data_IF_340482449894
#
_entry.id   IF_340482449894
#
_cell.length_a   1.000
_cell.length_b   1.000
_cell.length_c   1.000
_cell.angle_alpha   90.00
_cell.angle_beta   90.00
_cell.angle_gamma   90.00
#
_symmetry.space_group_name_H-M   'P 1'
#
loop_
_entity.id
_entity.type
_entity.pdbx_description
1 polymer ?
#
# COMPACT_ATOMS: atom_id res chain seq x y z
N UNK A 1 -1.73 9.13 -1.29
CA UNK A 1 -3.52 8.43 -1.59
C UNK A 1 -4.04 9.57 -2.13
N UNK A 2 -4.74 10.26 -3.20
CA UNK A 2 -6.13 10.99 -3.05
C UNK A 2 -6.94 10.76 -4.15
N UNK A 3 -8.45 10.56 -3.33
CA UNK A 3 -9.29 10.11 -4.87
C UNK A 3 -10.13 11.30 -5.35
N UNK A 4 -10.02 12.68 -4.57
CA UNK A 4 -10.37 13.75 -5.34
C UNK A 4 -9.25 14.61 -5.26
N UNK A 5 -9.31 15.65 -6.07
CA UNK A 5 -8.25 16.72 -6.18
C UNK A 5 -7.12 17.12 -4.90
N UNK A 6 -8.17 17.56 -3.77
CA UNK A 6 -7.69 18.02 -2.62
C UNK A 6 -7.91 17.36 -1.17
N UNK A 7 -8.63 16.05 -1.21
CA UNK A 7 -8.76 15.37 0.01
C UNK A 7 -7.76 14.10 -0.35
N UNK A 8 -6.48 14.24 0.24
CA UNK A 8 -5.57 13.26 0.90
C UNK A 8 -6.20 12.32 1.78
N UNK A 9 -6.02 10.90 1.48
CA UNK A 9 -6.50 9.86 2.54
C UNK A 9 -5.33 9.40 2.89
N UNK A 10 -4.07 9.22 2.59
CA UNK A 10 -2.81 9.15 3.37
C UNK A 10 -1.57 10.13 3.31
N UNK A 11 -1.44 10.78 4.51
CA UNK A 11 -0.71 12.05 4.89
C UNK A 11 0.73 11.36 5.69
N UNK A 12 1.55 11.82 4.94
CA UNK A 12 2.87 11.70 5.83
C UNK A 12 3.20 10.54 6.64
N UNK A 13 2.92 8.98 6.07
CA UNK A 13 2.72 7.87 6.19
C UNK A 13 4.13 7.48 5.87
N UNK A 14 5.07 7.15 6.91
CA UNK A 14 6.39 6.25 6.86
C UNK A 14 6.89 4.89 7.44
N UNK A 15 6.69 4.24 7.20
CA UNK A 15 7.38 3.08 7.85
C UNK A 15 8.32 2.00 6.95
N UNK A 16 8.93 0.60 7.43
CA UNK A 16 9.79 -0.30 6.70
C UNK A 16 9.25 -1.13 7.56
N UNK A 17 9.15 -2.72 6.61
CA UNK A 17 8.81 -3.56 7.36
C UNK A 17 10.23 -4.41 6.66
N UNK A 18 10.90 -5.46 7.46
CA UNK A 18 11.78 -6.09 7.25
C UNK A 18 11.10 -7.56 6.60
N UNK A 19 12.25 -8.65 6.07
CA UNK A 19 11.98 -9.70 5.73
C UNK A 19 11.82 -10.76 6.52
N UNK A 20 10.45 -11.59 7.14
CA UNK A 20 10.02 -12.35 8.22
C UNK A 20 9.27 -11.23 9.21
N UNK A 21 8.86 -10.41 9.16
CA UNK A 21 8.67 -9.23 9.85
C UNK A 21 6.93 -9.26 10.31
N UNK A 22 6.07 -9.18 11.30
CA UNK A 22 5.08 -9.09 11.23
C UNK A 22 4.25 -7.84 11.61
N UNK A 23 3.46 -6.78 11.01
CA UNK A 23 3.10 -5.89 11.72
C UNK A 23 1.64 -5.72 11.19
N UNK A 24 1.22 -4.98 12.01
CA UNK A 24 -0.38 -4.61 12.36
C UNK A 24 -0.67 -3.15 12.08
N UNK A 25 -1.53 -2.80 10.96
CA UNK A 25 -2.43 -1.58 10.26
C UNK A 25 -3.46 -1.24 11.06
N UNK A 26 -3.62 -0.71 12.31
CA UNK A 26 -4.58 -0.44 13.35
C UNK A 26 -5.40 0.84 12.96
N UNK A 27 -6.57 1.10 13.70
CA UNK A 27 -6.94 2.83 13.55
C UNK A 27 -8.45 2.50 13.22
N UNK A 28 -9.66 3.16 13.25
CA UNK A 28 -10.90 3.85 12.92
C UNK A 28 -11.11 3.39 11.60
N UNK A 29 -12.35 3.38 11.24
CA UNK A 29 -12.93 2.75 9.66
C UNK A 29 -12.72 4.38 8.94
N UNK A 30 -12.25 4.34 7.84
CA UNK A 30 -11.57 5.18 6.94
C UNK A 30 -10.38 5.71 7.20
N UNK A 31 -9.69 4.99 8.38
CA UNK A 31 -8.23 5.64 8.66
C UNK A 31 -7.25 5.30 7.25
N UNK A 32 -8.21 4.99 6.43
CA UNK A 32 -6.93 4.89 4.60
C UNK A 32 -6.05 3.05 5.47
N UNK A 33 -6.04 2.34 6.04
CA UNK A 33 -5.99 0.95 6.30
C UNK A 33 -5.97 0.13 4.83
N UNK A 34 -7.04 -0.35 4.37
CA UNK A 34 -6.95 -0.78 3.22
C UNK A 34 -6.66 0.31 1.69
N UNK A 35 -6.35 1.53 1.98
CA UNK A 35 -6.05 2.46 0.88
C UNK A 35 -4.48 1.74 1.06
N UNK A 36 -3.68 1.82 1.94
CA UNK A 36 -2.25 1.39 2.19
C UNK A 36 -1.96 -0.16 1.72
N UNK A 37 -2.69 -1.29 1.71
CA UNK A 37 -3.06 -2.33 1.23
C UNK A 37 -3.05 -2.25 -0.28
N UNK A 38 -3.97 -1.67 -0.54
CA UNK A 38 -4.05 -1.09 -2.07
C UNK A 38 -2.69 -0.62 -3.02
N UNK A 39 -2.43 0.23 -2.26
CA UNK A 39 -1.33 1.06 -2.94
C UNK A 39 0.37 -0.19 -3.06
N UNK A 40 0.41 -0.78 -1.98
CA UNK A 40 1.08 -2.20 -2.46
C UNK A 40 1.12 -2.95 -3.22
N UNK A 41 -0.52 -3.36 -2.86
CA UNK A 41 -0.95 -4.43 -4.20
C UNK A 41 -0.59 -3.67 -5.55
N UNK A 42 -0.80 -2.84 -6.09
CA UNK A 42 -0.49 -1.92 -7.04
C UNK A 42 -2.03 -1.31 -8.13
N UNK A 43 -3.15 -1.80 -7.02
CA UNK A 43 -4.46 -1.13 -7.71
C UNK A 43 -4.70 0.12 -7.91
N UNK A 44 -3.98 0.81 -7.53
CA UNK A 44 -3.59 2.61 -7.45
C UNK A 44 -2.78 2.89 -7.39
N UNK A 45 -2.31 4.00 -8.85
CA UNK A 45 -0.90 4.48 -8.34
C UNK A 45 -0.68 5.48 -7.62
N UNK A 46 0.41 5.57 -6.53
CA UNK A 46 0.51 6.78 -5.67
C UNK A 46 0.95 7.52 -6.22
N UNK A 47 0.58 9.18 -5.57
CA UNK A 47 1.15 10.65 -6.31
C UNK A 47 2.05 11.19 -5.59
N UNK A 48 2.03 10.67 -4.77
CA UNK A 48 3.47 11.76 -3.96
C UNK A 48 4.14 10.36 -2.98
N UNK A 49 5.36 11.08 -2.75
CA UNK A 49 6.56 9.87 -2.03
C UNK A 49 7.11 9.05 -2.50
N UNK A 50 7.33 7.53 -2.17
CA UNK A 50 8.02 6.22 -2.71
C UNK A 50 7.72 5.29 -2.48
N UNK A 51 7.12 4.05 -2.88
CA UNK A 51 7.03 2.66 -2.09
C UNK A 51 7.82 1.99 -2.79
N UNK A 52 8.64 1.38 -1.85
CA UNK A 52 9.81 0.46 -2.33
C UNK A 52 9.67 -1.39 -1.98
N UNK A 53 9.96 -2.34 -3.11
CA UNK A 53 9.98 -3.38 -2.55
C UNK A 53 11.17 -3.62 -3.03
N UNK A 54 11.97 -4.21 -1.75
CA UNK A 54 13.67 -4.83 -1.93
C UNK A 54 14.16 -3.61 -2.73
N UNK A 55 14.28 -2.69 -1.70
CA UNK A 55 14.92 -1.39 -2.61
C UNK A 55 15.09 -0.46 -3.87
N UNK A 56 13.59 -1.71 -4.57
CA UNK A 56 12.94 -1.18 -5.83
C UNK A 56 11.77 -0.66 -5.79
N UNK A 57 11.53 0.36 -6.65
CA UNK A 57 10.48 1.69 -6.56
C UNK A 57 9.00 0.76 -7.26
N UNK A 58 8.23 0.74 -6.47
CA UNK A 58 6.87 -0.33 -6.71
C UNK A 58 6.54 0.02 -8.51
N UNK A 59 6.38 1.05 -8.95
CA UNK A 59 5.85 1.77 -10.14
C UNK A 59 6.80 1.00 -11.23
N UNK A 60 8.53 0.87 -10.67
CA UNK A 60 8.64 -0.40 -11.67
C UNK A 60 8.88 -1.83 -11.81
N UNK A 61 8.08 -2.42 -10.84
CA UNK A 61 7.57 -3.67 -11.10
C UNK A 61 6.70 -3.87 -12.19
N UNK A 62 6.17 -4.96 -12.79
CA UNK A 62 5.43 -5.52 -13.64
C UNK A 62 4.00 -5.60 -12.64
N UNK A 63 3.13 -5.45 -12.68
CA UNK A 63 2.11 -5.61 -11.82
C UNK A 63 1.96 -7.10 -12.11
N UNK A 64 2.03 -7.65 -12.46
CA UNK A 64 2.30 -9.61 -12.77
C UNK A 64 3.19 -10.22 -11.37
N UNK A 65 4.12 -9.05 -11.73
CA UNK A 65 5.43 -9.62 -10.34
C UNK A 65 4.75 -9.56 -8.96
N UNK A 66 4.04 -7.96 -9.04
CA UNK A 66 3.69 -8.02 -7.51
C UNK A 66 2.53 -9.09 -7.55
N UNK A 67 1.79 -8.87 -8.35
CA UNK A 67 0.46 -10.01 -7.90
C UNK A 67 0.99 -11.39 -7.83
N UNK A 68 2.22 -11.51 -8.04
CA UNK A 68 2.79 -13.11 -7.92
C UNK A 68 2.85 -13.49 -6.73
N UNK A 69 3.45 -12.63 -6.21
CA UNK A 69 4.55 -12.39 -5.09
C UNK A 69 3.79 -12.25 -3.55
N UNK A 70 2.17 -11.46 -3.88
CA UNK A 70 1.39 -11.40 -2.82
C UNK A 70 0.34 -11.99 -2.54
N UNK A 71 0.35 -12.98 -1.15
CA UNK A 71 -1.21 -13.06 -1.08
C UNK A 71 -2.41 -12.61 -0.27
N UNK A 72 -3.42 -12.01 -0.29
CA UNK A 72 -4.38 -11.19 0.49
C UNK A 72 -5.72 -12.47 0.97
N UNK A 73 -5.90 -12.07 2.00
CA UNK A 73 -7.07 -12.94 2.37
C UNK A 73 -7.71 -11.93 2.62
N UNK A 74 -9.38 -11.54 1.67
CA UNK A 74 -10.50 -10.73 1.88
C UNK A 74 -10.52 -10.56 3.21
N UNK A 75 -10.99 -9.15 3.48
CA UNK A 75 -12.29 -9.57 4.70
C UNK A 75 -13.69 -10.04 4.00
N UNK A 76 -14.21 -11.52 5.06
CA UNK A 76 -15.35 -11.77 4.17
C UNK A 76 -16.32 -10.99 5.02
N UNK A 77 -17.76 -11.02 4.42
CA UNK A 77 -18.80 -10.37 4.65
C UNK A 77 -19.83 -11.29 5.47
#
# INVERSE_FOLDING_TARGET
LAYNHDEWVLKDISFKIKPGEKIALVGHTGSGKTSIVNLILGMYPYQKGRILIDGKELKNYGLKDIRSNVGIVQQDV
#
